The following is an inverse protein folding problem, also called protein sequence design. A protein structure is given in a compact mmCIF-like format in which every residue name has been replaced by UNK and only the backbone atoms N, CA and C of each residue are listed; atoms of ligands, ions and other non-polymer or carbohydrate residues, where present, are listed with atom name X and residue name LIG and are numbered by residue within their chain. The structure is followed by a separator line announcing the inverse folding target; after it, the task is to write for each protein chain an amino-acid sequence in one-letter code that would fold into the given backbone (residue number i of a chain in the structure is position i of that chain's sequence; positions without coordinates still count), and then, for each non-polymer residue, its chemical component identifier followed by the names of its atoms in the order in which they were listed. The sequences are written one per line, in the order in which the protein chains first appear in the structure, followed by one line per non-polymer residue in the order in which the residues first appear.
data_IF_748544148426
#
_entry.id   IF_748544148426
#
_cell.length_a   1.000
_cell.length_b   1.000
_cell.length_c   1.000
_cell.angle_alpha   90.00
_cell.angle_beta   90.00
_cell.angle_gamma   90.00
#
_symmetry.space_group_name_H-M   'P 1'
#
loop_
_entity.id
_entity.type
_entity.pdbx_description
1 polymer ?
#
# COMPACT_ATOMS: atom_id res chain seq x y z
N UNK A 1 -29.99 28.07 4.45
CA UNK A 1 -28.59 27.78 4.43
C UNK A 1 -28.46 26.07 4.10
N UNK A 2 -27.85 25.36 2.59
CA UNK A 2 -27.93 24.27 2.71
C UNK A 2 -26.61 24.10 2.99
N UNK A 3 -26.02 23.58 4.26
CA UNK A 3 -24.65 22.76 4.36
C UNK A 3 -23.98 22.19 3.72
N UNK A 4 -23.00 22.40 3.11
CA UNK A 4 -22.42 21.95 2.01
C UNK A 4 -21.93 20.54 2.93
N UNK A 5 -22.58 19.13 2.58
CA UNK A 5 -21.62 18.20 2.89
C UNK A 5 -20.67 17.54 2.33
N UNK A 6 -19.73 18.02 2.94
CA UNK A 6 -18.62 17.74 2.90
C UNK A 6 -18.16 16.05 3.00
N UNK A 7 -18.34 15.65 1.87
CA UNK A 7 -18.14 13.65 1.77
C UNK A 7 -16.67 13.73 2.05
N UNK A 8 -16.41 12.96 2.88
CA UNK A 8 -15.20 12.41 3.67
C UNK A 8 -14.23 12.07 2.20
N UNK A 9 -13.53 12.52 2.12
CA UNK A 9 -12.47 12.17 0.92
C UNK A 9 -12.07 11.11 1.38
N UNK A 10 -12.39 9.31 0.57
CA UNK A 10 -11.98 8.14 0.55
C UNK A 10 -10.78 8.27 0.51
N UNK A 11 -9.87 7.68 1.41
CA UNK A 11 -8.62 7.13 1.42
C UNK A 11 -8.39 5.40 0.57
N UNK A 12 -7.28 5.37 0.04
CA UNK A 12 -6.50 4.19 -1.34
C UNK A 12 -5.90 3.42 0.00
N UNK A 13 -6.52 3.47 1.32
CA UNK A 13 -5.25 2.39 1.55
C UNK A 13 -5.94 1.07 2.01
N UNK A 14 -5.32 0.33 2.66
CA UNK A 14 -6.27 -1.18 3.06
C UNK A 14 -5.04 -1.46 4.53
N UNK A 15 -6.15 -2.18 5.02
CA UNK A 15 -5.52 -3.11 6.86
C UNK A 15 -4.82 -4.06 6.35
N UNK A 16 -5.16 -5.10 5.13
CA UNK A 16 -4.81 -5.91 4.77
C UNK A 16 -3.95 -6.02 3.44
N UNK A 17 -3.18 -7.25 3.32
CA UNK A 17 -2.27 -7.55 2.12
C UNK A 17 -2.13 -9.05 2.09
N UNK A 18 -2.19 -9.80 0.84
CA UNK A 18 -2.22 -11.17 1.03
C UNK A 18 -1.02 -11.75 1.20
N UNK A 19 -0.32 -12.24 1.90
CA UNK A 19 1.06 -12.70 2.17
C UNK A 19 0.58 -14.49 1.63
N UNK A 20 1.52 -15.00 0.43
CA UNK A 20 1.52 -16.17 0.02
C UNK A 20 2.02 -16.75 0.53
N UNK A 21 2.09 -18.60 0.94
CA UNK A 21 2.25 -19.47 1.83
C UNK A 21 3.45 -20.22 1.09
N UNK A 22 3.79 -19.69 -0.21
CA UNK A 22 4.90 -19.62 -0.71
C UNK A 22 5.85 -18.39 -1.11
N UNK A 23 5.51 -17.61 -0.30
CA UNK A 23 5.99 -15.98 -0.60
C UNK A 23 7.86 -16.33 -0.70
N UNK A 24 8.53 -16.97 0.51
CA UNK A 24 9.67 -17.40 0.74
C UNK A 24 10.07 -18.36 -0.89
N UNK A 25 9.33 -18.65 -1.26
CA UNK A 25 10.21 -19.40 -3.05
C UNK A 25 10.50 -18.26 -4.24
N UNK A 26 9.41 -17.07 -3.83
CA UNK A 26 9.75 -16.02 -4.78
C UNK A 26 11.33 -15.27 -4.73
N UNK A 27 11.62 -15.35 -5.95
CA UNK A 27 12.68 -14.82 -6.29
C UNK A 27 13.64 -13.18 -6.21
N UNK A 28 12.90 -12.62 -5.35
CA UNK A 28 12.93 -11.51 -4.46
C UNK A 28 13.50 -11.63 -3.05
N UNK A 29 12.20 -12.86 -2.27
CA UNK A 29 12.53 -12.77 -0.99
C UNK A 29 13.92 -14.24 -1.11
N UNK A 30 13.98 -14.46 -1.67
CA UNK A 30 15.31 -15.78 -2.04
C UNK A 30 16.90 -14.94 -2.04
N UNK A 31 16.77 -13.70 -2.84
CA UNK A 31 17.74 -12.85 -2.99
C UNK A 31 18.27 -12.29 -1.90
N UNK A 32 17.30 -11.50 -0.99
CA UNK A 32 16.95 -10.84 -0.06
C UNK A 32 17.57 -11.53 1.09
N UNK A 33 16.70 -12.87 1.35
CA UNK A 33 17.23 -13.29 2.48
C UNK A 33 18.95 -13.85 2.42
N UNK A 34 18.98 -13.94 0.99
CA UNK A 34 20.14 -14.98 1.06
C UNK A 34 21.71 -13.42 1.01
N UNK A 35 21.30 -12.45 0.76
CA UNK A 35 22.27 -11.48 0.94
C UNK A 35 21.95 -10.70 2.55
N UNK A 36 21.14 -10.39 3.12
CA UNK A 36 20.40 -9.83 4.41
C UNK A 36 19.91 -10.59 5.47
N UNK A 37 19.91 -12.19 5.26
CA UNK A 37 19.45 -12.91 6.06
C UNK A 37 18.06 -12.08 6.33
N UNK A 38 17.42 -12.36 7.53
CA UNK A 38 16.07 -11.75 8.85
C UNK A 38 15.98 -10.82 8.02
N UNK A 39 17.14 -9.98 8.05
CA UNK A 39 16.80 -8.19 7.78
C UNK A 39 16.20 -7.94 6.40
N UNK A 40 16.24 -9.25 5.50
CA UNK A 40 15.57 -8.69 4.09
C UNK A 40 14.67 -9.08 4.16
N UNK A 41 14.36 -10.20 4.49
CA UNK A 41 13.01 -10.68 5.08
C UNK A 41 12.23 -9.67 5.76
N UNK A 42 12.51 -9.46 6.46
CA UNK A 42 11.58 -8.37 7.71
C UNK A 42 11.66 -7.07 7.03
N UNK A 43 12.52 -6.30 6.25
CA UNK A 43 12.57 -4.96 5.43
C UNK A 43 11.23 -5.11 4.33
N UNK A 44 11.53 -6.28 3.60
CA UNK A 44 10.05 -6.98 2.57
C UNK A 44 9.28 -6.35 2.88
N UNK A 45 8.39 -7.02 3.44
CA UNK A 45 7.15 -7.60 4.33
C UNK A 45 6.95 -6.15 4.96
N UNK A 46 7.19 -5.37 5.93
CA UNK A 46 7.44 -4.31 6.91
C UNK A 46 7.28 -3.37 5.62
N UNK A 47 7.68 -2.80 4.27
CA UNK A 47 7.72 -2.09 3.53
C UNK A 47 6.18 -2.24 3.00
N UNK A 48 5.96 -3.77 2.46
CA UNK A 48 4.66 -3.87 2.11
C UNK A 48 3.61 -3.41 3.10
N UNK A 49 3.55 -3.75 4.34
CA UNK A 49 2.55 -2.91 5.23
C UNK A 49 2.45 -1.41 5.21
N UNK A 50 3.75 -1.27 4.67
CA UNK A 50 3.85 0.87 4.97
C UNK A 50 2.99 1.29 3.83
N UNK A 51 3.19 0.25 2.68
CA UNK A 51 2.34 0.53 1.40
C UNK A 51 1.32 0.52 1.53
N UNK A 52 0.93 -1.00 1.74
CA UNK A 52 -0.81 -0.79 2.01
C UNK A 52 -1.33 -0.01 2.63
N UNK A 53 -1.07 0.40 3.95
CA UNK A 53 -1.40 1.29 4.67
C UNK A 53 -1.46 3.39 4.14
N UNK A 54 -0.47 3.28 3.44
CA UNK A 54 -0.45 4.43 2.96
C UNK A 54 -1.56 4.73 2.01
N UNK A 55 -2.08 5.94 1.87
CA UNK A 55 -2.89 6.68 1.05
C UNK A 55 -2.47 6.72 -0.69
N UNK A 56 -3.09 5.66 -1.44
CA UNK A 56 -2.53 5.27 -2.75
C UNK A 56 -1.68 4.58 -3.06
N UNK A 57 -1.26 3.51 -1.86
CA UNK A 57 -0.01 2.95 -1.91
C UNK A 57 1.50 3.08 -2.13
N UNK A 58 1.97 4.66 -2.07
CA UNK A 58 3.32 4.88 -2.51
C UNK A 58 3.60 5.56 -1.10
N UNK A 59 4.80 5.92 -1.12
CA UNK A 59 5.38 6.23 0.26
C UNK A 59 6.83 7.38 -0.51
N UNK A 60 6.54 8.77 -0.33
CA UNK A 60 7.37 9.71 -0.27
C UNK A 60 8.46 9.88 0.66
N UNK A 61 9.77 9.21 0.41
CA UNK A 61 10.83 9.70 1.27
C UNK A 61 11.67 10.09 1.17
N UNK A 62 11.34 11.82 -0.23
CA UNK A 62 12.50 12.53 -0.40
C UNK A 62 13.16 13.49 1.18
N UNK A 63 11.94 13.35 1.87
CA UNK A 63 12.06 14.42 3.22
C UNK A 63 13.32 12.82 4.01
N UNK A 64 14.47 13.72 4.42
CA UNK A 64 15.30 13.35 5.50
C UNK A 64 14.51 12.59 6.79
N UNK A 65 13.76 13.00 7.12
CA UNK A 65 13.41 12.72 8.32
C UNK A 65 12.29 10.85 8.51
N UNK A 66 11.40 11.63 7.07
CA UNK A 66 10.57 10.48 6.20
C UNK A 66 11.69 8.78 6.41
N UNK A 67 12.52 9.09 5.56
CA UNK A 67 13.42 8.31 5.54
C UNK A 67 14.27 7.91 6.75
N UNK A 68 14.56 8.31 7.28
CA UNK A 68 14.75 7.73 8.90
C UNK A 68 14.24 7.09 9.61
N UNK A 69 12.78 7.62 9.82
CA UNK A 69 11.77 6.84 10.52
C UNK A 69 11.43 5.54 9.81
N UNK A 70 11.35 5.63 8.24
CA UNK A 70 11.17 4.00 7.40
C UNK A 70 12.32 3.14 8.19
N UNK A 71 13.46 3.59 7.92
CA UNK A 71 14.79 2.81 8.06
C UNK A 71 14.86 1.99 9.97
N UNK A 72 14.07 3.09 10.70
CA UNK A 72 14.12 2.49 11.86
C UNK A 72 12.76 1.77 12.63
N UNK A 73 11.84 1.93 11.62
CA UNK A 73 10.61 0.59 11.12
C UNK A 73 10.79 -0.64 10.70
N UNK A 74 11.83 -0.55 9.61
CA UNK A 74 12.59 -1.38 9.41
C UNK A 74 13.38 -2.03 10.59
N UNK A 75 14.29 -1.23 10.88
CA UNK A 75 14.86 -1.84 12.37
C UNK A 75 16.62 -2.12 11.20
N UNK A 76 17.01 -1.18 10.37
CA UNK A 76 18.13 -1.27 9.62
C UNK A 76 18.85 -0.21 10.31
N UNK A 77 20.16 -0.31 9.42
CA UNK A 77 20.92 1.55 9.44
C UNK A 77 20.80 1.83 7.59
N UNK A 78 21.19 3.07 7.33
CA UNK A 78 21.04 3.56 6.24
C UNK A 78 21.91 3.07 5.25
N UNK A 79 23.02 2.18 5.72
CA UNK A 79 23.43 1.82 4.56
C UNK A 79 22.77 0.31 4.36
N UNK A 80 22.44 -0.40 4.98
CA UNK A 80 22.01 -1.65 4.30
C UNK A 80 20.38 -1.48 3.89
N UNK A 81 19.52 -0.13 4.36
CA UNK A 81 18.34 0.42 3.83
C UNK A 81 18.54 0.76 1.99
N UNK A 82 19.57 1.38 2.28
CA UNK A 82 19.95 1.94 0.85
C UNK A 82 20.43 0.52 0.09
N UNK A 83 21.14 -0.48 0.29
CA UNK A 83 21.18 -2.03 -0.57
C UNK A 83 20.43 -2.25 -0.98
N UNK A 84 19.49 -2.68 0.15
CA UNK A 84 18.08 -3.18 0.23
C UNK A 84 17.09 -2.90 -0.65
N UNK A 85 17.04 -1.42 -0.70
CA UNK A 85 16.26 -0.80 -1.83
C UNK A 85 16.64 -0.54 -3.06
N UNK A 86 17.90 -0.76 -3.32
CA UNK A 86 18.96 -0.42 -4.97
C UNK A 86 18.37 -1.99 -5.10
N UNK A 87 18.54 -3.09 -4.30
CA UNK A 87 18.25 -4.76 -4.84
C UNK A 87 16.57 -4.71 -5.39
N UNK A 88 16.41 -4.39 -4.25
CA UNK A 88 14.60 -4.28 -4.79
C UNK A 88 13.82 -3.50 -6.21
N UNK A 89 14.95 -2.70 -6.37
CA UNK A 89 14.65 -2.06 -8.03
C UNK A 89 15.46 -2.97 -8.78
N UNK A 90 16.37 -3.47 -8.55
CA UNK A 90 17.22 -3.89 -9.36
C UNK A 90 16.36 -5.17 -9.78
N UNK A 91 15.54 -6.01 -8.96
CA UNK A 91 14.75 -6.85 -8.89
C UNK A 91 13.39 -6.35 -9.68
N UNK A 92 12.81 -4.84 -9.98
CA UNK A 92 11.82 -4.97 -10.29
C UNK A 92 10.68 -5.18 -9.31
N UNK A 93 10.93 -5.11 -8.31
CA UNK A 93 9.77 -5.60 -7.25
C UNK A 93 9.60 -3.92 -6.50
N UNK A 94 10.18 -3.01 -6.36
CA UNK A 94 10.48 -1.41 -6.52
C UNK A 94 10.51 -0.88 -7.98
N UNK A 95 9.74 0.23 -8.26
CA UNK A 95 9.69 1.06 -9.08
C UNK A 95 11.26 1.30 -9.41
N UNK A 96 11.72 1.69 -10.11
CA UNK A 96 12.93 2.25 -10.55
C UNK A 96 12.93 3.90 -10.66
N UNK A 97 11.99 4.35 -11.58
CA UNK A 97 11.63 5.91 -11.89
C UNK A 97 11.63 6.48 -10.62
N UNK A 98 10.08 5.82 -10.19
CA UNK A 98 9.35 6.20 -8.75
C UNK A 98 10.89 6.57 -7.69
N UNK A 99 11.38 5.38 -7.66
CA UNK A 99 12.75 5.01 -6.69
C UNK A 99 13.77 6.42 -7.02
N UNK A 100 14.39 6.84 -8.50
CA UNK A 100 15.14 8.72 -8.91
C UNK A 100 14.35 9.27 -7.94
N UNK A 101 13.20 9.37 -7.83
CA UNK A 101 12.67 10.36 -7.21
C UNK A 101 12.21 10.61 -5.72
N UNK A 102 12.52 9.14 -4.89
CA UNK A 102 12.70 8.97 -3.55
C UNK A 102 10.88 8.54 -3.36
N UNK A 103 10.57 7.90 -4.09
CA UNK A 103 9.21 7.63 -4.18
C UNK A 103 9.16 6.30 -4.24
N UNK A 104 8.30 5.41 -3.28
CA UNK A 104 9.22 4.02 -3.26
C UNK A 104 7.23 3.52 -4.03
N UNK A 105 7.62 2.86 -4.92
CA UNK A 105 5.94 1.78 -5.12
C UNK A 105 6.63 0.39 -5.80
N UNK A 106 5.41 -0.15 -5.67
CA UNK A 106 5.44 -1.49 -5.86
C UNK A 106 4.35 -2.10 -6.94
N UNK A 107 4.18 -2.36 -7.93
CA UNK A 107 2.75 -3.13 -8.61
C UNK A 107 2.52 -4.32 -8.40
N UNK A 108 3.13 -5.04 -8.20
CA UNK A 108 2.90 -6.43 -7.82
C UNK A 108 1.71 -6.35 -6.50
N UNK A 109 2.00 -5.31 -5.31
CA UNK A 109 1.22 -4.89 -4.32
C UNK A 109 0.08 -4.91 -4.60
N UNK A 110 -0.07 -3.80 -5.42
CA UNK A 110 -1.64 -3.24 -6.23
C UNK A 110 -2.31 -3.90 -7.08
N UNK A 111 -1.52 -5.09 -7.73
CA UNK A 111 -2.06 -6.29 -8.27
C UNK A 111 -2.60 -7.18 -7.38
N UNK A 112 -1.96 -7.94 -6.40
CA UNK A 112 -2.21 -8.47 -5.09
C UNK A 112 -3.47 -7.83 -4.50
N UNK A 113 -3.78 -6.71 -3.93
CA UNK A 113 -4.99 -6.15 -3.93
C UNK A 113 -5.98 -5.80 -4.17
N UNK A 114 -6.01 -5.99 -5.45
CA UNK A 114 -7.01 -5.38 -6.74
C UNK A 114 -8.45 -5.92 -6.41
N UNK A 115 -8.48 -7.24 -6.03
CA UNK A 115 -9.98 -7.22 -5.51
C UNK A 115 -10.41 -6.56 -4.42
N UNK A 116 -9.57 -5.92 -3.65
CA UNK A 116 -10.09 -4.99 -2.10
C UNK A 116 -10.80 -3.70 -3.27
N UNK A 117 -9.73 -3.30 -4.08
CA UNK A 117 -10.55 -1.89 -4.78
C UNK A 117 -12.01 -2.72 -6.07
N UNK A 118 -11.76 -3.80 -6.60
CA UNK A 118 -12.85 -4.44 -6.81
C UNK A 118 -14.48 -4.31 -5.59
N UNK A 119 -14.74 -5.05 -4.89
CA UNK A 119 -15.44 -4.77 -4.11
C UNK A 119 -15.70 -3.41 -3.23
N UNK A 120 -14.79 -2.45 -3.54
CA UNK A 120 -15.09 -1.31 -2.80
C UNK A 120 -15.71 -0.62 -4.19
N UNK A 121 -16.26 -1.23 -5.60
CA UNK A 121 -16.40 -0.28 -6.77
C UNK A 121 -15.19 0.22 -7.13
N UNK A 122 -14.20 0.47 -6.98
CA UNK A 122 -13.09 1.45 -7.15
C UNK A 122 -11.95 1.20 -7.62
N UNK A 123 -11.50 2.13 -8.79
CA UNK A 123 -10.47 2.16 -9.60
C UNK A 123 -9.38 1.79 -8.80
N UNK A 124 -8.14 1.11 -9.06
CA UNK A 124 -6.69 0.73 -8.42
C UNK A 124 -6.30 2.41 -8.68
N UNK A 125 -5.34 2.33 -7.37
CA UNK A 125 -4.73 3.35 -7.18
C UNK A 125 -3.85 3.50 -8.83
N UNK A 126 -3.52 4.68 -9.34
CA UNK A 126 -2.32 4.76 -10.79
C UNK A 126 -1.41 4.72 -9.99
N UNK A 127 -0.19 4.39 -10.80
CA UNK A 127 1.15 3.96 -10.63
C UNK A 127 1.24 5.95 -10.32
N UNK A 128 1.91 6.51 -9.30
CA UNK A 128 2.25 8.27 -9.07
C UNK A 128 2.88 8.91 -10.04
N UNK A 129 2.50 10.14 -10.71
CA UNK A 129 3.20 11.17 -11.73
C UNK A 129 4.30 11.44 -11.06
N UNK A 130 5.49 11.16 -11.46
CA UNK A 130 6.59 12.09 -11.13
C UNK A 130 6.50 13.36 -11.68
N UNK A 131 5.97 14.44 -11.33
CA UNK A 131 6.02 15.45 -11.87
C UNK A 131 7.28 16.28 -11.09
N UNK A 132 8.40 16.89 -12.04
CA UNK A 132 9.46 17.30 -11.93
C UNK A 132 9.43 18.95 -10.53
N UNK A 133 8.45 18.67 -9.96
CA UNK A 133 7.84 19.95 -8.85
C UNK A 133 7.36 19.56 -8.53
N UNK A 134 8.14 19.28 -6.89
CA UNK A 134 7.37 19.01 -5.53
C UNK A 134 6.02 18.69 -5.29
N UNK A 135 5.26 18.02 -5.91
CA UNK A 135 3.89 17.53 -5.46
C UNK A 135 3.70 15.71 -6.50
N UNK A 136 3.78 15.14 -5.59
CA UNK A 136 2.73 14.24 -6.32
C UNK A 136 1.86 14.32 -6.46
N UNK A 137 0.56 14.11 -7.61
CA UNK A 137 -0.61 14.47 -7.82
C UNK A 137 -0.86 12.96 -8.06
N UNK A 138 -2.18 12.42 -7.54
CA UNK A 138 -3.17 11.54 -7.88
C UNK A 138 -4.07 11.61 -8.63
N UNK A 139 -4.33 11.46 -9.69
CA UNK A 139 -5.41 11.74 -10.70
C UNK A 139 -7.13 11.41 -9.66
N UNK A 140 -7.69 12.17 -8.78
CA UNK A 140 -9.00 11.87 -8.12
C UNK A 140 -9.63 12.07 -9.06
N UNK A 141 -10.62 11.66 -9.93
CA UNK A 141 -11.82 11.30 -11.07
C UNK A 141 -13.05 11.29 -9.85
N UNK A 142 -14.17 11.98 -10.29
CA UNK A 142 -14.94 11.87 -9.66
C UNK A 142 -15.87 10.46 -9.65
N UNK A 143 -16.36 9.89 -8.20
CA UNK A 143 -17.12 8.29 -8.15
C UNK A 143 -18.45 8.90 -8.57
N UNK A 144 -19.12 8.08 -9.42
CA UNK A 144 -20.95 8.35 -9.56
C UNK A 144 -21.21 7.58 -8.57
N UNK A 145 -22.65 8.03 -7.70
CA UNK A 145 -22.63 6.93 -6.62
C UNK A 145 -23.90 5.83 -7.08
N UNK A 146 -23.16 4.35 -6.76
CA UNK A 146 -24.49 3.32 -7.54
C UNK A 146 -24.83 3.29 -5.89
N UNK A 147 -26.07 3.54 -5.43
CA UNK A 147 -27.30 3.23 -4.32
C UNK A 147 -26.66 1.45 -4.00
N UNK A 148 -26.12 1.32 -3.01
CA UNK A 148 -26.01 -0.25 -2.15
C UNK A 148 -27.29 -0.41 -1.49
N UNK A 149 -28.39 -0.53 -1.73
CA UNK A 149 -29.45 -1.60 -0.77
C UNK A 149 -29.02 -2.32 0.10
N UNK A 150 -28.44 -2.49 1.57
CA UNK A 150 -28.64 -3.06 2.51
C UNK A 150 -29.71 -3.77 3.32
N UNK A 151 -30.01 -4.75 2.77
CA UNK A 151 -31.09 -5.35 3.85
C UNK A 151 -30.97 -5.61 5.03
N UNK A 152 -31.97 -4.62 6.17
CA UNK A 152 -31.40 -5.72 7.26
C UNK A 152 -32.69 -6.80 7.58
N UNK A 153 -32.21 -8.14 7.86
CA UNK A 153 -32.52 -9.05 8.37
C UNK A 153 -32.82 -8.54 9.67
N UNK A 154 -34.38 -8.64 10.28
CA UNK A 154 -35.08 -8.63 11.49
C UNK A 154 -35.05 -9.78 11.96
N UNK A 155 -34.13 -9.61 13.11
CA UNK A 155 -34.27 -11.24 14.28
C UNK A 155 -35.81 -11.06 14.90
N UNK A 156 -35.86 -11.91 14.68
CA UNK A 156 -37.63 -12.46 15.28
C UNK A 156 -37.09 -13.13 16.58
N UNK A 157 -37.22 -12.66 18.04
CA UNK A 157 -37.13 -13.22 19.04
C UNK A 157 -38.69 -14.15 19.57
N UNK A 158 -38.48 -15.81 19.44
CA UNK A 158 -39.37 -16.51 20.10
C UNK A 158 -38.94 -16.67 21.42
N UNK A 159 -40.42 -15.73 22.04
CA UNK A 159 -41.04 -16.31 23.50
C UNK A 159 -41.72 -17.10 23.14
N UNK A 160 -41.77 -18.29 24.03
CA UNK A 160 -42.44 -19.23 24.30
C UNK A 160 -42.89 -19.53 25.76
N UNK A 161 -43.23 -19.23 26.54
CA UNK A 161 -43.93 -19.37 28.24
C UNK A 161 -45.49 -20.05 27.86
N UNK A 162 -45.30 -21.20 28.03
CA UNK A 162 -46.23 -21.83 29.26
C UNK A 162 -46.57 -23.24 28.89
#
# INVERSE_FOLDING_TARGET
MGGRLMARVQKDTVSYFPHDANACSGDTLTVLQSRFGNDGYAFWFKLLEKLAAADGHSLDVNNSTKWHLLLAKMGVNEITGVEIMNLLVEMQAIDKELWGSKVIWSQKLVDNISDVYKNRRRELPQIPISTNHNGITTEKKPITTVRSTQSKVKENKVDNTI
#
